data_IF_829958636628
#
_entry.id   IF_829958636628
#
_cell.length_a   1.000
_cell.length_b   1.000
_cell.length_c   1.000
_cell.angle_alpha   90.00
_cell.angle_beta   90.00
_cell.angle_gamma   90.00
#
_symmetry.space_group_name_H-M   'P 1'
#
loop_
_entity.id
_entity.type
_entity.pdbx_description
1 polymer ?
#
# COMPACT_ATOMS: atom_id res chain seq x y z
N UNK A 1 6.83 4.48 64.40
CA UNK A 1 6.54 4.29 62.73
C UNK A 1 6.51 5.99 62.41
N UNK A 2 7.77 6.83 61.57
CA UNK A 2 7.61 7.87 61.64
C UNK A 2 7.01 8.74 60.37
N UNK A 3 5.52 8.80 60.39
CA UNK A 3 4.82 8.98 59.00
C UNK A 3 5.63 10.26 58.02
N UNK A 4 6.08 11.27 59.49
CA UNK A 4 6.94 11.88 58.34
C UNK A 4 7.91 11.54 57.11
N UNK A 5 8.89 10.15 57.77
CA UNK A 5 9.82 10.18 56.56
C UNK A 5 8.93 9.64 55.52
N UNK A 6 8.11 8.70 55.67
CA UNK A 6 7.70 7.89 54.51
C UNK A 6 6.95 8.96 53.31
N UNK A 7 6.68 10.11 54.26
CA UNK A 7 6.11 11.17 52.99
C UNK A 7 6.87 11.60 52.46
N UNK A 8 8.33 12.04 53.08
CA UNK A 8 9.53 12.61 52.75
C UNK A 8 9.66 11.06 50.98
N UNK A 9 10.39 10.40 51.85
CA UNK A 9 10.42 8.78 50.69
C UNK A 9 9.37 9.09 49.97
N UNK A 10 8.24 8.80 49.74
CA UNK A 10 7.46 8.64 48.78
C UNK A 10 7.66 9.83 47.87
N UNK A 11 7.68 11.40 48.53
CA UNK A 11 7.87 12.89 47.44
C UNK A 11 9.05 12.68 46.86
N UNK A 12 10.27 12.20 47.27
CA UNK A 12 11.35 12.33 46.53
C UNK A 12 11.18 11.15 45.53
N UNK A 13 10.99 9.63 45.46
CA UNK A 13 10.47 8.96 44.57
C UNK A 13 9.35 9.02 43.55
N UNK A 14 8.66 10.23 43.94
CA UNK A 14 7.48 10.34 42.84
C UNK A 14 8.41 11.12 42.26
N UNK A 15 9.40 12.71 42.47
CA UNK A 15 9.54 13.55 42.04
C UNK A 15 10.79 13.09 41.28
N UNK A 16 11.68 11.45 41.25
CA UNK A 16 12.50 10.71 40.56
C UNK A 16 11.83 10.31 39.27
N UNK A 17 10.99 9.65 39.81
CA UNK A 17 10.30 9.24 38.08
C UNK A 17 9.35 10.17 37.27
N UNK A 18 8.89 11.42 37.81
CA UNK A 18 8.10 12.10 36.95
C UNK A 18 10.00 12.82 36.03
N UNK A 19 11.12 12.99 36.90
CA UNK A 19 12.03 13.88 36.13
C UNK A 19 12.52 12.43 34.83
N UNK A 20 12.61 11.44 35.16
CA UNK A 20 13.26 9.82 34.39
C UNK A 20 11.85 9.77 32.80
N UNK A 21 10.68 10.52 33.26
CA UNK A 21 10.03 10.83 32.06
C UNK A 21 9.73 12.00 31.27
N UNK A 22 10.43 13.25 31.91
CA UNK A 22 10.67 14.17 30.83
C UNK A 22 12.19 13.99 30.16
N UNK A 23 12.45 13.16 30.91
CA UNK A 23 14.13 13.25 30.06
C UNK A 23 13.95 12.50 28.67
N UNK A 24 13.44 10.77 29.10
CA UNK A 24 12.45 10.23 27.90
C UNK A 24 12.03 10.81 26.57
N UNK A 25 10.86 11.80 27.12
CA UNK A 25 10.46 12.50 25.95
C UNK A 25 11.06 13.35 25.52
N UNK A 26 11.93 14.39 25.97
CA UNK A 26 13.01 15.15 25.51
C UNK A 26 13.98 14.24 24.52
N UNK A 27 14.49 13.26 24.64
CA UNK A 27 15.44 12.41 23.64
C UNK A 27 14.82 12.27 22.56
N UNK A 28 13.10 11.86 23.07
CA UNK A 28 12.44 11.42 21.74
C UNK A 28 12.38 12.64 20.79
N UNK A 29 11.70 13.79 21.24
CA UNK A 29 11.35 15.01 20.85
C UNK A 29 12.89 15.32 19.97
N UNK A 30 13.77 15.32 20.37
CA UNK A 30 15.15 15.66 19.16
C UNK A 30 15.40 14.45 18.52
N UNK A 31 15.12 12.84 18.51
CA UNK A 31 15.08 12.28 18.03
C UNK A 31 14.38 12.20 16.96
N UNK A 32 12.83 13.01 16.49
CA UNK A 32 12.05 13.25 15.96
C UNK A 32 12.28 14.14 15.26
N UNK A 33 12.90 14.98 15.80
CA UNK A 33 13.45 16.06 15.01
C UNK A 33 14.42 16.46 14.06
N UNK A 34 15.53 15.56 14.22
CA UNK A 34 16.45 14.71 13.01
C UNK A 34 15.75 14.12 11.98
N UNK A 35 14.96 13.08 12.69
CA UNK A 35 14.30 12.40 11.86
C UNK A 35 13.61 13.10 10.57
N UNK A 36 12.57 14.37 10.94
CA UNK A 36 12.33 15.69 10.23
C UNK A 36 12.77 16.53 9.73
N UNK A 37 13.95 16.74 10.01
CA UNK A 37 15.17 17.16 9.16
C UNK A 37 15.67 16.99 8.12
N UNK A 38 16.42 15.24 8.73
CA UNK A 38 17.05 14.50 7.51
C UNK A 38 16.27 14.39 5.92
N UNK A 39 15.05 13.88 6.59
CA UNK A 39 13.75 13.47 5.31
C UNK A 39 12.84 14.35 4.68
N UNK A 40 12.90 15.88 5.23
CA UNK A 40 11.89 16.90 5.18
C UNK A 40 10.65 16.27 5.81
N UNK A 41 10.36 15.27 6.22
CA UNK A 41 8.24 14.93 6.39
C UNK A 41 8.89 13.74 7.57
N UNK A 42 7.74 14.02 8.72
CA UNK A 42 8.06 12.87 9.33
C UNK A 42 7.82 10.98 9.20
N UNK A 43 9.03 10.10 9.11
CA UNK A 43 8.66 9.31 8.03
C UNK A 43 7.29 7.88 8.25
N UNK A 44 7.12 8.37 10.23
CA UNK A 44 6.14 7.27 10.37
C UNK A 44 4.37 7.67 10.65
N UNK A 45 3.35 6.89 10.50
CA UNK A 45 2.29 7.19 11.39
C UNK A 45 1.49 8.26 9.73
N UNK A 46 1.85 8.18 8.68
CA UNK A 46 1.46 8.89 7.38
C UNK A 46 1.90 10.04 7.59
N UNK A 47 2.73 10.28 8.38
CA UNK A 47 3.49 11.91 8.31
C UNK A 47 2.72 12.67 9.65
N UNK A 48 2.19 11.89 10.35
CA UNK A 48 1.28 12.63 11.46
C UNK A 48 2.14 12.41 12.54
N UNK A 49 2.54 13.39 13.38
CA UNK A 49 2.77 13.28 14.93
C UNK A 49 2.04 13.99 15.34
N UNK A 50 1.45 12.97 16.47
CA UNK A 50 0.61 12.92 17.73
C UNK A 50 0.94 13.33 19.16
N UNK A 51 0.40 13.28 20.52
CA UNK A 51 1.01 13.17 21.63
C UNK A 51 1.26 11.43 21.88
N UNK A 52 0.08 10.52 21.63
CA UNK A 52 0.49 9.27 21.78
C UNK A 52 1.38 8.40 20.60
N UNK A 53 1.74 9.34 19.76
CA UNK A 53 2.77 8.94 19.19
C UNK A 53 4.28 9.12 19.74
N UNK A 54 4.55 10.19 19.92
CA UNK A 54 5.50 10.95 21.00
C UNK A 54 5.59 9.97 22.40
N UNK A 55 4.07 9.90 23.16
CA UNK A 55 5.06 8.57 24.48
C UNK A 55 4.98 6.97 23.92
N UNK A 56 4.49 6.69 22.53
CA UNK A 56 4.35 5.18 21.66
C UNK A 56 6.17 4.92 21.96
N UNK A 57 7.25 6.40 21.44
CA UNK A 57 8.24 5.77 21.23
C UNK A 57 8.75 6.45 22.23
N UNK A 58 8.62 7.02 23.01
CA UNK A 58 8.65 7.14 24.65
C UNK A 58 8.69 6.14 25.42
N UNK A 59 8.10 4.67 25.11
CA UNK A 59 7.93 3.68 26.17
C UNK A 59 7.57 3.81 26.88
N UNK A 60 6.44 4.77 27.23
CA UNK A 60 5.80 5.75 27.97
C UNK A 60 3.99 5.36 27.77
N UNK A 61 3.34 5.31 29.36
CA UNK A 61 2.00 4.64 28.92
C UNK A 61 1.21 6.28 28.48
N UNK A 62 0.04 5.61 27.50
CA UNK A 62 -0.71 6.77 26.42
C UNK A 62 -0.91 7.97 27.40
N UNK A 63 -1.79 7.49 28.58
CA UNK A 63 -2.24 8.36 29.64
C UNK A 63 -1.24 8.96 29.99
N UNK A 64 0.20 8.62 30.54
CA UNK A 64 1.06 9.67 31.65
C UNK A 64 1.46 10.93 31.67
N UNK A 65 1.28 11.64 30.25
CA UNK A 65 1.36 12.61 30.08
C UNK A 65 0.46 13.80 30.06
N UNK A 66 -0.78 12.94 29.84
CA UNK A 66 -1.98 13.43 30.55
C UNK A 66 -2.70 13.82 31.80
N UNK A 67 -1.61 13.30 32.59
CA UNK A 67 -1.51 13.41 33.84
C UNK A 67 -1.21 14.58 35.12
N UNK A 68 -1.81 15.61 36.09
CA UNK A 68 -1.69 16.32 36.32
C UNK A 68 0.38 16.93 36.72
N UNK A 69 0.70 15.61 37.37
CA UNK A 69 1.78 15.45 37.91
C UNK A 69 3.05 15.51 36.41
N UNK A 70 2.63 15.75 34.92
CA UNK A 70 3.58 15.89 34.12
C UNK A 70 3.00 17.20 33.29
N UNK A 71 2.27 17.93 33.69
CA UNK A 71 1.47 19.00 33.18
C UNK A 71 2.76 19.79 32.28
N UNK A 72 4.18 19.93 32.84
CA UNK A 72 5.12 20.46 32.20
C UNK A 72 5.66 19.93 31.11
N UNK A 73 5.68 18.51 30.81
CA UNK A 73 6.20 17.83 29.87
C UNK A 73 4.68 17.73 28.93
N UNK A 74 4.14 17.91 29.28
CA UNK A 74 2.39 17.90 28.28
C UNK A 74 2.75 19.42 27.65
N UNK A 75 3.03 20.25 28.25
CA UNK A 75 3.05 21.67 27.44
C UNK A 75 4.22 21.92 26.88
N UNK A 76 5.03 20.99 27.17
CA UNK A 76 6.68 20.92 26.04
C UNK A 76 6.50 19.92 24.80
N UNK A 77 5.43 18.94 25.09
CA UNK A 77 5.00 18.26 23.75
C UNK A 77 4.12 19.05 22.99
N UNK A 78 3.18 20.06 23.47
CA UNK A 78 2.24 20.77 23.09
C UNK A 78 2.95 21.36 21.92
N UNK A 79 3.88 22.41 22.10
CA UNK A 79 4.89 23.82 22.00
C UNK A 79 5.46 22.60 20.63
N UNK A 80 6.17 21.59 20.65
CA UNK A 80 6.78 20.90 19.81
C UNK A 80 5.86 20.60 18.54
N UNK A 81 4.84 20.30 18.99
CA UNK A 81 3.72 19.66 18.28
C UNK A 81 3.50 20.76 17.08
N UNK A 82 2.59 21.58 18.10
CA UNK A 82 2.32 22.65 17.22
C UNK A 82 3.50 23.66 16.59
N UNK A 83 4.70 23.45 16.72
CA UNK A 83 5.73 23.93 15.53
C UNK A 83 5.99 22.95 14.37
N UNK A 84 5.52 21.65 14.60
CA UNK A 84 5.38 20.49 13.64
C UNK A 84 4.23 21.13 12.59
N UNK A 85 3.57 20.81 13.37
CA UNK A 85 1.62 21.55 12.29
C UNK A 85 1.90 22.65 11.68
N UNK A 86 2.81 23.65 12.08
CA UNK A 86 2.96 25.49 11.32
C UNK A 86 3.72 24.15 9.64
N UNK A 87 4.11 23.36 9.95
CA UNK A 87 5.87 22.71 8.63
C UNK A 87 5.21 21.63 8.75
N UNK A 88 4.05 21.13 8.49
CA UNK A 88 3.22 19.48 8.22
C UNK A 88 2.92 20.11 6.93
N UNK A 89 3.31 19.59 6.00
CA UNK A 89 2.50 19.53 4.49
C UNK A 89 1.66 18.63 4.13
N UNK A 90 0.68 18.47 5.10
CA UNK A 90 -0.78 17.77 4.95
C UNK A 90 -1.44 18.62 3.97
N UNK A 91 -1.63 18.30 2.77
CA UNK A 91 -2.44 18.60 1.63
C UNK A 91 -3.56 18.04 2.59
N UNK A 92 -4.88 18.48 2.96
CA UNK A 92 -5.91 18.09 3.47
C UNK A 92 -6.08 16.74 2.90
N UNK A 93 -6.47 15.64 3.47
CA UNK A 93 -6.40 14.54 3.19
C UNK A 93 -8.39 14.20 2.17
N UNK A 94 -8.59 15.57 2.68
CA UNK A 94 -10.11 15.40 1.71
C UNK A 94 -9.76 16.10 0.39
N UNK A 95 -9.94 15.14 -0.68
CA UNK A 95 -9.78 14.83 -2.15
C UNK A 95 -10.91 16.41 -2.09
N UNK A 96 -10.42 17.33 -2.93
CA UNK A 96 -11.46 18.59 -3.53
C UNK A 96 -12.80 17.88 -4.11
N UNK A 97 -14.01 18.46 -4.85
CA UNK A 97 -14.75 17.87 -5.63
C UNK A 97 -14.39 18.03 -6.89
N UNK A 98 -13.64 18.42 -7.68
CA UNK A 98 -12.81 19.00 -8.90
C UNK A 98 -11.73 17.55 -8.92
N UNK A 99 -10.90 17.50 -7.66
CA UNK A 99 -10.05 15.83 -8.16
C UNK A 99 -10.50 14.90 -7.85
N UNK A 100 -11.93 14.61 -7.34
CA UNK A 100 -12.86 13.78 -7.43
C UNK A 100 -13.22 13.50 -8.72
N UNK A 101 -13.83 14.57 -9.44
CA UNK A 101 -14.42 14.56 -10.51
C UNK A 101 -13.60 14.05 -12.02
N UNK A 102 -12.34 14.41 -11.83
CA UNK A 102 -11.16 14.57 -12.12
C UNK A 102 -10.49 13.06 -12.55
N UNK A 103 -10.56 12.81 -11.52
CA UNK A 103 -10.10 10.98 -10.96
C UNK A 103 -11.40 10.13 -12.14
N UNK A 104 -12.69 10.50 -11.91
CA UNK A 104 -13.63 9.77 -12.06
C UNK A 104 -13.56 9.50 -13.38
N UNK A 105 -13.53 10.74 -14.15
CA UNK A 105 -13.54 11.20 -15.65
C UNK A 105 -12.39 9.93 -15.84
N UNK A 106 -11.00 10.47 -15.64
CA UNK A 106 -9.91 9.37 -15.94
C UNK A 106 -10.20 7.69 -15.61
N UNK A 107 -10.61 7.32 -14.70
CA UNK A 107 -11.23 5.96 -15.10
C UNK A 107 -11.46 5.50 -15.70
N UNK A 108 -12.87 6.51 -16.25
CA UNK A 108 -14.02 6.21 -17.24
C UNK A 108 -13.30 6.02 -18.65
N UNK A 109 -12.29 6.87 -18.82
CA UNK A 109 -11.43 7.29 -20.39
C UNK A 109 -10.65 5.89 -19.99
N UNK A 110 -10.24 5.24 -19.36
CA UNK A 110 -9.25 4.25 -19.08
C UNK A 110 -10.02 2.90 -19.06
N UNK A 111 -11.29 2.79 -18.83
CA UNK A 111 -12.29 1.98 -18.93
C UNK A 111 -12.55 1.62 -20.51
N UNK A 112 -13.12 2.67 -21.01
CA UNK A 112 -13.43 2.81 -21.90
C UNK A 112 -12.53 2.47 -23.22
N UNK A 113 -11.18 2.91 -23.12
CA UNK A 113 -10.23 2.55 -23.87
C UNK A 113 -9.53 1.01 -23.92
N UNK A 114 -9.74 0.37 -22.94
CA UNK A 114 -9.53 -0.96 -21.92
C UNK A 114 -10.42 -2.01 -23.00
N UNK A 115 -12.11 -1.44 -22.81
CA UNK A 115 -12.96 -2.33 -23.68
C UNK A 115 -12.62 -2.44 -25.05
N UNK A 116 -12.59 -0.98 -25.69
CA UNK A 116 -12.04 -1.01 -26.73
C UNK A 116 -10.87 -2.05 -27.55
N UNK A 117 -10.09 -2.03 -26.69
CA UNK A 117 -9.01 -2.72 -27.24
C UNK A 117 -9.25 -4.28 -26.77
N UNK A 118 -9.76 -4.95 -26.08
CA UNK A 118 -10.47 -6.14 -25.64
C UNK A 118 -11.64 -6.68 -26.61
N UNK A 119 -12.44 -5.74 -27.68
CA UNK A 119 -13.44 -5.68 -28.25
C UNK A 119 -12.23 -5.91 -29.83
N UNK A 120 -11.46 -5.11 -30.46
CA UNK A 120 -10.66 -5.18 -30.97
C UNK A 120 -10.20 -6.68 -31.30
N UNK A 121 -9.31 -7.16 -29.91
CA UNK A 121 -8.68 -8.23 -29.55
C UNK A 121 -9.22 -9.56 -29.98
N UNK A 122 -10.91 -9.59 -29.78
CA UNK A 122 -12.27 -10.24 -29.85
C UNK A 122 -11.93 -10.19 -31.00
N UNK A 123 -12.46 -9.37 -31.93
CA UNK A 123 -12.70 -9.32 -33.27
C UNK A 123 -11.62 -10.33 -34.11
N UNK A 124 -9.96 -9.56 -33.85
CA UNK A 124 -8.78 -9.91 -34.38
C UNK A 124 -8.97 -11.86 -34.51
N UNK A 125 -8.80 -12.48 -32.99
CA UNK A 125 -9.01 -13.86 -32.84
C UNK A 125 -10.19 -14.58 -33.12
N UNK A 126 -11.58 -13.38 -33.35
CA UNK A 126 -12.77 -14.30 -34.12
C UNK A 126 -12.00 -14.68 -36.12
N UNK A 127 -11.50 -14.01 -36.27
CA UNK A 127 -11.17 -13.88 -37.88
C UNK A 127 -9.85 -14.84 -38.20
N UNK A 128 -9.02 -14.82 -36.88
CA UNK A 128 -7.93 -16.29 -37.23
C UNK A 128 -8.35 -17.98 -37.02
N UNK A 129 -9.68 -17.98 -36.09
CA UNK A 129 -10.60 -19.41 -35.63
C UNK A 129 -11.11 -19.12 -37.00
N UNK A 130 -11.94 -18.26 -37.93
CA UNK A 130 -12.35 -18.70 -38.76
C UNK A 130 -11.70 -19.27 -40.10
N UNK A 131 -10.51 -18.83 -40.13
CA UNK A 131 -9.17 -18.90 -40.98
C UNK A 131 -8.56 -20.07 -40.62
N UNK A 132 -8.45 -20.55 -39.42
CA UNK A 132 -8.36 -21.42 -39.00
C UNK A 132 -8.82 -22.83 -39.30
N UNK A 133 -10.06 -22.95 -39.00
CA UNK A 133 -11.38 -23.54 -39.19
C UNK A 133 -11.37 -23.95 -40.57
N UNK A 134 -11.36 -22.75 -41.45
CA UNK A 134 -11.15 -22.86 -43.07
C UNK A 134 -9.99 -24.17 -43.68
N UNK A 135 -9.00 -23.71 -42.91
CA UNK A 135 -7.74 -24.44 -43.33
C UNK A 135 -7.58 -26.08 -42.79
N UNK A 136 -8.55 -26.03 -41.39
CA UNK A 136 -8.41 -27.13 -41.34
C UNK A 136 -9.43 -28.34 -42.28
N UNK A 137 -10.44 -27.42 -42.16
CA UNK A 137 -11.42 -28.12 -43.80
C UNK A 137 -10.48 -28.99 -44.73
N UNK A 138 -10.01 -27.60 -45.54
CA UNK A 138 -9.15 -28.05 -46.61
C UNK A 138 -7.99 -29.56 -46.38
N UNK A 139 -7.59 -29.64 -45.53
CA UNK A 139 -6.50 -29.80 -44.83
C UNK A 139 -7.12 -31.39 -44.92
N UNK A 140 -8.44 -31.63 -44.40
CA UNK A 140 -9.35 -32.91 -43.97
C UNK A 140 -9.43 -33.35 -44.97
N UNK A 141 -10.34 -32.69 -45.79
CA UNK A 141 -10.41 -32.71 -47.50
C UNK A 141 -9.39 -33.14 -48.18
N UNK A 142 -8.24 -32.68 -48.47
CA UNK A 142 -7.37 -33.16 -49.13
C UNK A 142 -6.83 -34.83 -48.36
N UNK A 143 -6.74 -34.87 -47.13
CA UNK A 143 -6.43 -36.24 -46.62
C UNK A 143 -7.27 -37.18 -46.59
N UNK A 144 -8.50 -36.74 -46.68
CA UNK A 144 -9.46 -37.90 -47.31
C UNK A 144 -9.00 -38.20 -49.08
N UNK A 145 -9.29 -37.47 -49.77
CA UNK A 145 -8.70 -37.15 -50.76
C UNK A 145 -7.62 -38.23 -51.07
N UNK A 146 -6.40 -37.63 -50.68
CA UNK A 146 -5.02 -38.80 -50.55
C UNK A 146 -5.22 -40.18 -50.49
N UNK A 147 -5.80 -40.50 -49.05
CA UNK A 147 -6.08 -41.85 -48.58
C UNK A 147 -7.41 -42.57 -49.86
N UNK A 148 -7.76 -42.16 -50.43
CA UNK A 148 -8.81 -42.49 -51.40
C UNK A 148 -7.66 -43.41 -52.50
N UNK A 149 -6.57 -41.73 -53.11
CA UNK A 149 -5.77 -42.61 -53.78
C UNK A 149 -5.10 -43.60 -53.85
N UNK A 150 -4.41 -43.48 -52.43
CA UNK A 150 -3.47 -44.48 -51.93
C UNK A 150 -4.14 -45.89 -52.06
N UNK A 151 -5.56 -45.99 -51.25
CA UNK A 151 -6.23 -47.42 -51.41
C UNK A 151 -6.47 -47.77 -52.86
N UNK A 152 -6.71 -46.74 -53.63
CA UNK A 152 -6.98 -47.33 -55.14
C UNK A 152 -5.82 -47.53 -55.99
N UNK A 153 -4.67 -47.35 -55.37
CA UNK A 153 -3.64 -47.34 -55.86
C UNK A 153 -2.62 -49.13 -55.08
N UNK A 154 -3.80 -49.14 -53.73
CA UNK A 154 -3.21 -50.63 -53.13
C UNK A 154 -3.85 -51.43 -53.93
N UNK A 155 -4.69 -51.18 -54.71
CA UNK A 155 -5.47 -52.71 -55.22
C UNK A 155 -4.67 -52.98 -55.95
N UNK A 156 -4.28 -51.76 -57.00
CA UNK A 156 -3.52 -52.30 -57.97
C UNK A 156 -2.60 -53.29 -58.41
N UNK A 157 -2.13 -53.13 -57.14
CA UNK A 157 -0.38 -53.97 -57.33
C UNK A 157 -0.67 -55.14 -55.63
N UNK A 158 -1.34 -56.37 -57.31
CA UNK A 158 -1.56 -57.37 -56.97
C UNK A 158 -0.63 -58.39 -57.72
N UNK A 159 0.45 -58.70 -57.56
CA UNK A 159 1.58 -59.01 -58.49
C UNK A 159 1.50 -60.41 -58.24
N UNK A 160 1.02 -61.21 -59.54
CA UNK A 160 0.96 -62.82 -59.56
C UNK A 160 1.75 -63.64 -59.29
N UNK A 161 2.02 -64.18 -58.47
CA UNK A 161 3.46 -64.99 -58.05
C UNK A 161 2.95 -66.38 -59.12
N UNK A 162 4.26 -66.28 -59.92
CA UNK A 162 4.48 -67.44 -60.78
C UNK A 162 4.57 -68.65 -59.62
#
# INVERSE_FOLDING_TARGET
MNVNEDIALSTVIVRSKTKATADKVKLILLQISHEIECAGVYPYNGGELSKNEVCRRAGIGKTTIFSPKQSEVNKMVDAFLESFQLKSNKASGRRTYQELSAAWKQKYIDLSASHHKTELDFQALRNDYERLLRNNNVLHEEVAYLREILNKMKIKIVVPIK
#
